data_IF_698308992090
#
_entry.id   IF_698308992090
#
_cell.length_a   1.000
_cell.length_b   1.000
_cell.length_c   1.000
_cell.angle_alpha   90.00
_cell.angle_beta   90.00
_cell.angle_gamma   90.00
#
_symmetry.space_group_name_H-M   'P 1'
#
loop_
_entity.id
_entity.type
_entity.pdbx_description
1 polymer ?
#
# COMPACT_ATOMS: atom_id res chain seq x y z
N UNK A 1 19.52 -15.23 -12.41
CA UNK A 1 18.82 -13.97 -11.87
C UNK A 1 17.18 -14.29 -11.94
N UNK A 2 16.38 -13.44 -12.75
CA UNK A 2 14.96 -13.45 -13.37
C UNK A 2 14.23 -14.95 -13.26
N UNK A 3 14.53 -15.97 -13.93
CA UNK A 3 14.28 -17.48 -13.13
C UNK A 3 14.11 -18.36 -12.20
N UNK A 4 15.57 -17.81 -11.23
CA UNK A 4 15.60 -18.06 -9.92
C UNK A 4 14.88 -17.11 -9.16
N UNK A 5 14.92 -16.16 -9.23
CA UNK A 5 13.70 -15.24 -8.14
C UNK A 5 12.11 -15.95 -8.83
N UNK A 6 11.77 -15.77 -9.42
CA UNK A 6 10.47 -16.73 -9.62
C UNK A 6 10.19 -17.87 -9.05
N UNK A 7 11.27 -18.47 -9.25
CA UNK A 7 11.18 -19.63 -8.50
C UNK A 7 11.38 -19.69 -6.76
N UNK A 8 12.11 -18.89 -6.46
CA UNK A 8 12.31 -18.54 -5.29
C UNK A 8 11.34 -18.26 -4.70
N UNK A 9 10.19 -17.10 -5.20
CA UNK A 9 8.53 -16.57 -4.95
C UNK A 9 7.83 -17.56 -4.52
N UNK A 10 7.91 -18.55 -5.33
CA UNK A 10 7.13 -19.80 -5.23
C UNK A 10 7.54 -20.97 -4.67
N UNK A 11 8.49 -21.17 -3.99
CA UNK A 11 9.01 -22.05 -3.47
C UNK A 11 9.36 -21.93 -1.67
N UNK A 12 9.48 -20.39 -1.83
CA UNK A 12 9.06 -19.57 -0.68
C UNK A 12 7.88 -18.67 0.05
N UNK A 13 7.03 -19.27 -1.20
CA UNK A 13 5.71 -18.55 -0.71
C UNK A 13 5.69 -16.86 0.18
N UNK A 14 6.51 -16.46 -1.12
CA UNK A 14 6.56 -14.65 -0.74
C UNK A 14 5.48 -14.04 -1.03
N UNK A 15 5.01 -13.09 -0.01
CA UNK A 15 3.78 -12.49 -0.27
C UNK A 15 3.38 -12.04 -1.41
N UNK A 16 1.68 -12.58 -1.82
CA UNK A 16 1.34 -12.17 -3.16
C UNK A 16 1.54 -13.35 -3.86
N UNK A 17 2.40 -14.34 -3.88
CA UNK A 17 2.87 -15.49 -4.73
C UNK A 17 1.25 -16.24 -5.18
N UNK A 18 0.46 -15.98 -5.03
CA UNK A 18 -1.15 -16.59 -5.25
C UNK A 18 -0.68 -15.66 -6.43
N UNK A 19 -0.93 -14.56 -6.63
CA UNK A 19 -1.09 -13.70 -8.46
C UNK A 19 -0.42 -14.96 -9.36
N UNK A 20 1.17 -15.53 -9.29
CA UNK A 20 1.65 -16.33 -9.95
C UNK A 20 0.78 -17.88 -10.16
N UNK A 21 -0.13 -18.13 -9.49
CA UNK A 21 -1.42 -19.37 -9.65
C UNK A 21 -1.28 -20.37 -11.13
N UNK A 22 -1.18 -18.97 -11.69
CA UNK A 22 -1.32 -19.89 -13.13
C UNK A 22 -0.07 -19.90 -13.81
N UNK A 23 1.18 -19.66 -13.49
CA UNK A 23 2.51 -20.04 -14.02
C UNK A 23 2.65 -21.42 -14.29
N UNK A 24 2.91 -21.98 -15.62
CA UNK A 24 3.26 -23.26 -15.47
C UNK A 24 4.72 -23.06 -15.50
N UNK A 25 5.43 -22.53 -16.01
CA UNK A 25 7.03 -22.38 -16.15
C UNK A 25 7.64 -21.54 -16.14
N UNK A 26 8.82 -20.66 -15.87
CA UNK A 26 9.45 -19.99 -16.31
C UNK A 26 10.93 -20.11 -17.06
N UNK A 27 11.16 -20.07 -17.93
CA UNK A 27 12.50 -20.54 -18.30
C UNK A 27 13.55 -19.61 -19.15
N UNK A 28 14.60 -19.38 -19.48
CA UNK A 28 15.37 -18.50 -20.31
C UNK A 28 16.27 -19.34 -21.36
N UNK A 29 15.56 -19.58 -22.47
CA UNK A 29 16.42 -20.29 -24.03
C UNK A 29 17.47 -19.58 -23.45
N UNK A 30 17.85 -18.18 -23.45
CA UNK A 30 19.47 -17.58 -23.65
C UNK A 30 19.26 -16.70 -22.77
N UNK A 31 20.84 -16.12 -22.55
CA UNK A 31 21.26 -15.15 -21.35
C UNK A 31 20.29 -13.65 -21.31
N UNK A 32 19.54 -13.59 -22.48
CA UNK A 32 18.82 -12.28 -22.80
C UNK A 32 17.19 -12.36 -22.87
N UNK A 33 16.61 -13.49 -22.25
CA UNK A 33 15.74 -13.86 -22.98
C UNK A 33 14.90 -14.85 -21.75
N UNK A 34 13.73 -14.21 -21.29
CA UNK A 34 12.42 -15.06 -20.29
C UNK A 34 11.51 -15.89 -20.88
N UNK A 35 10.67 -16.56 -20.71
CA UNK A 35 10.26 -17.13 -21.40
C UNK A 35 9.11 -17.44 -20.29
N UNK A 36 7.62 -17.21 -20.01
CA UNK A 36 6.76 -17.55 -18.69
C UNK A 36 5.98 -17.95 -19.37
N UNK A 37 5.58 -19.58 -19.30
CA UNK A 37 4.09 -19.82 -19.69
C UNK A 37 3.25 -20.12 -18.88
N UNK A 38 2.17 -19.74 -19.21
CA UNK A 38 1.09 -20.08 -18.05
C UNK A 38 0.21 -21.02 -18.64
N UNK A 39 -0.63 -21.78 -17.44
CA UNK A 39 -1.54 -22.97 -17.56
C UNK A 39 -3.03 -22.14 -18.04
N UNK A 40 -3.38 -20.85 -17.68
CA UNK A 40 -4.15 -20.34 -18.15
C UNK A 40 -4.38 -18.65 -18.48
N UNK A 41 -5.11 -18.27 -19.42
CA UNK A 41 -4.83 -16.94 -19.08
C UNK A 41 -5.18 -15.82 -18.05
N UNK A 42 -3.90 -15.49 -17.36
CA UNK A 42 -3.40 -14.63 -16.84
C UNK A 42 -3.70 -12.73 -16.79
N UNK A 43 -4.47 -12.22 -16.50
CA UNK A 43 -4.82 -10.55 -16.99
C UNK A 43 -4.04 -9.92 -16.19
N UNK A 44 -3.88 -10.44 -14.82
CA UNK A 44 -3.02 -9.54 -14.27
C UNK A 44 -1.39 -9.81 -13.79
N UNK A 45 -1.29 -10.74 -14.74
CA UNK A 45 0.28 -10.83 -13.94
C UNK A 45 1.45 -10.20 -14.52
N UNK A 46 1.53 -8.76 -15.43
CA UNK A 46 2.06 -8.08 -15.56
C UNK A 46 2.04 -7.17 -14.36
N UNK A 47 0.79 -6.77 -13.59
CA UNK A 47 0.52 -5.95 -12.62
C UNK A 47 1.66 -7.09 -11.64
N UNK A 48 0.94 -8.06 -11.06
CA UNK A 48 2.16 -8.98 -10.07
C UNK A 48 3.49 -9.01 -10.34
N UNK A 49 3.95 -8.76 -11.34
CA UNK A 49 5.59 -8.95 -11.70
C UNK A 49 5.81 -7.33 -11.82
N UNK A 50 4.90 -6.36 -12.12
CA UNK A 50 5.59 -4.67 -10.93
C UNK A 50 5.26 -4.54 -10.06
N UNK A 51 4.89 -5.72 -9.12
CA UNK A 51 5.24 -5.57 -7.75
C UNK A 51 6.11 -6.44 -6.89
N UNK A 52 6.37 -6.37 -5.92
CA UNK A 52 7.19 -7.66 -4.97
C UNK A 52 7.75 -8.77 -5.73
N UNK A 53 6.72 -9.54 -6.63
CA UNK A 53 6.82 -10.40 -7.05
C UNK A 53 8.08 -10.52 -8.79
N UNK A 54 8.13 -9.03 -9.16
CA UNK A 54 8.90 -8.29 -10.04
C UNK A 54 10.18 -8.57 -9.81
N UNK A 55 10.55 -9.00 -8.59
CA UNK A 55 12.19 -7.79 -7.77
C UNK A 55 12.34 -9.34 -8.37
N UNK A 56 13.88 -8.66 -9.49
CA UNK A 56 14.76 -9.80 -9.92
C UNK A 56 16.11 -9.69 -8.48
N UNK A 57 16.28 -10.63 -7.70
CA UNK A 57 17.61 -10.40 -7.07
C UNK A 57 18.36 -11.52 -7.53
N UNK A 58 19.68 -11.24 -7.29
CA UNK A 58 20.73 -11.59 -7.38
C UNK A 58 21.26 -13.33 -7.26
N UNK A 59 21.29 -13.75 -7.89
CA UNK A 59 21.11 -15.40 -7.93
C UNK A 59 22.46 -16.23 -7.15
N UNK A 60 23.67 -15.51 -7.27
CA UNK A 60 24.80 -15.64 -7.08
C UNK A 60 25.52 -14.54 -5.67
N UNK A 61 24.54 -14.04 -5.16
CA UNK A 61 24.55 -13.20 -4.21
C UNK A 61 25.24 -14.19 -2.57
N UNK A 62 24.96 -15.32 -2.93
CA UNK A 62 25.64 -16.27 -1.95
C UNK A 62 24.94 -16.14 -0.71
N UNK A 63 25.01 -15.82 0.67
CA UNK A 63 24.60 -16.19 1.97
C UNK A 63 23.84 -14.38 2.08
N UNK A 64 23.27 -13.82 1.56
CA UNK A 64 22.63 -12.74 1.35
C UNK A 64 21.95 -12.33 2.69
N UNK A 65 21.70 -11.82 3.15
CA UNK A 65 21.12 -11.82 4.19
C UNK A 65 19.62 -10.71 4.24
N UNK A 66 18.70 -10.97 2.76
CA UNK A 66 18.16 -9.55 2.37
C UNK A 66 16.87 -9.36 3.48
N UNK A 67 17.16 -9.40 5.09
CA UNK A 67 16.47 -8.75 5.96
C UNK A 67 17.64 -7.41 6.58
N UNK A 68 18.68 -7.47 6.75
CA UNK A 68 19.60 -6.85 6.97
C UNK A 68 20.48 -6.33 5.49
N UNK A 69 20.59 -6.94 4.68
CA UNK A 69 21.50 -6.71 3.35
C UNK A 69 20.57 -6.00 1.82
N UNK A 70 20.77 -5.23 0.94
CA UNK A 70 20.31 -4.75 -0.40
C UNK A 70 21.50 -5.15 -1.15
N UNK A 71 20.79 -6.21 -2.15
CA UNK A 71 21.18 -6.74 -2.94
C UNK A 71 20.64 -6.38 -4.20
N UNK A 72 20.40 -5.38 -5.47
CA UNK A 72 19.58 -5.13 -5.89
C UNK A 72 20.24 -4.15 -7.33
N UNK A 73 19.92 -4.48 -8.22
CA UNK A 73 19.93 -3.76 -9.54
C UNK A 73 19.96 -2.04 -9.77
N UNK A 74 19.21 -1.70 -8.62
CA UNK A 74 18.41 0.19 -9.02
C UNK A 74 19.37 1.17 -8.98
N UNK A 75 18.78 2.47 -8.93
CA UNK A 75 19.59 3.80 -8.86
C UNK A 75 20.35 3.83 -8.09
N UNK A 76 20.19 3.52 -6.40
CA UNK A 76 20.89 3.77 -5.66
C UNK A 76 21.22 2.29 -4.77
N UNK A 77 22.38 2.05 -4.42
CA UNK A 77 22.51 1.30 -3.16
C UNK A 77 22.75 1.87 -1.80
N UNK A 78 22.77 0.62 -0.70
CA UNK A 78 22.52 1.57 1.01
C UNK A 78 24.58 1.22 0.94
N UNK A 79 24.27 2.80 1.48
CA UNK A 79 25.33 3.09 1.70
C UNK A 79 25.93 2.97 3.44
N UNK A 80 24.73 3.56 4.48
CA UNK A 80 24.97 3.69 5.84
C UNK A 80 23.32 3.51 6.40
N UNK A 81 22.96 2.09 7.39
CA UNK A 81 21.80 2.08 8.08
C UNK A 81 22.50 2.27 9.47
N UNK A 82 21.24 3.38 9.66
CA UNK A 82 21.91 3.37 11.48
C UNK A 82 20.28 3.35 11.59
N UNK A 83 19.33 2.21 12.70
CA UNK A 83 18.75 1.93 12.75
C UNK A 83 17.86 2.69 13.63
N UNK A 84 16.63 3.34 13.45
CA UNK A 84 15.64 4.79 14.36
C UNK A 84 16.49 5.87 14.25
N UNK A 85 17.17 6.38 13.04
CA UNK A 85 17.99 6.99 12.84
C UNK A 85 17.68 7.53 11.52
N UNK A 86 18.75 7.30 10.34
CA UNK A 86 18.84 7.45 8.89
C UNK A 86 19.27 5.76 8.06
N UNK A 87 19.12 6.32 6.92
CA UNK A 87 19.26 5.72 5.62
C UNK A 87 19.86 6.33 4.92
N UNK A 88 21.27 6.14 4.33
CA UNK A 88 21.86 6.80 3.04
C UNK A 88 21.79 5.61 2.41
N UNK A 89 21.74 6.22 1.03
CA UNK A 89 21.60 5.50 -0.16
C UNK A 89 22.25 6.61 -0.97
N UNK A 90 23.18 5.93 -1.88
CA UNK A 90 24.71 6.16 -2.48
C UNK A 90 23.93 5.76 -4.26
N UNK A 91 24.07 6.78 -5.07
CA UNK A 91 24.25 6.27 -6.34
C UNK A 91 24.63 5.08 -6.87
N UNK A 92 23.99 4.44 -7.80
CA UNK A 92 24.62 3.15 -8.14
C UNK A 92 25.22 3.79 -9.82
N UNK A 93 26.72 3.69 -9.30
CA UNK A 93 27.59 4.01 -11.13
C UNK A 93 26.93 2.76 -12.11
N UNK A 94 26.82 1.60 -11.64
CA UNK A 94 26.43 0.59 -12.88
C UNK A 94 24.64 0.46 -12.95
N UNK A 95 23.81 1.26 -12.48
CA UNK A 95 22.40 1.41 -13.30
C UNK A 95 22.49 1.98 -14.12
N UNK A 96 21.65 0.77 -15.20
CA UNK A 96 21.61 0.94 -16.49
C UNK A 96 20.57 1.94 -17.07
N UNK A 97 19.49 2.54 -15.93
CA UNK A 97 18.60 2.97 -16.44
C UNK A 97 18.88 4.56 -16.66
N UNK A 98 17.68 5.13 -16.22
CA UNK A 98 17.79 6.88 -16.44
C UNK A 98 19.25 7.42 -15.19
N UNK A 99 19.78 8.01 -15.36
CA UNK A 99 20.54 8.46 -14.50
C UNK A 99 20.20 9.36 -13.43
N UNK A 100 20.39 9.01 -12.22
CA UNK A 100 19.82 9.59 -11.29
C UNK A 100 20.62 11.32 -11.42
N UNK A 101 20.01 12.49 -10.71
CA UNK A 101 20.30 14.10 -10.60
C UNK A 101 21.24 13.87 -9.31
N UNK A 102 21.48 13.42 -8.56
CA UNK A 102 21.70 13.31 -7.23
C UNK A 102 22.74 12.18 -6.81
N UNK A 103 24.03 12.20 -6.01
CA UNK A 103 24.45 11.55 -5.77
C UNK A 103 24.38 10.45 -4.86
N UNK A 104 23.65 11.44 -3.32
CA UNK A 104 23.28 10.73 -2.36
C UNK A 104 21.97 11.18 -2.05
N UNK A 105 21.00 10.34 -1.54
CA UNK A 105 19.56 10.30 -1.04
C UNK A 105 20.07 10.14 0.49
N UNK A 106 19.66 10.77 1.51
CA UNK A 106 19.54 10.13 3.27
C UNK A 106 18.37 10.98 3.49
N UNK A 107 17.77 9.43 3.89
CA UNK A 107 16.33 9.55 5.14
C UNK A 107 16.54 9.69 5.94
N UNK A 108 15.98 11.11 6.95
CA UNK A 108 16.38 11.22 8.31
C UNK A 108 15.06 10.70 9.37
N UNK A 109 14.98 10.03 10.40
CA UNK A 109 13.98 10.04 10.94
C UNK A 109 13.97 10.93 12.22
N UNK A 110 12.55 11.63 12.23
CA UNK A 110 12.37 12.77 13.09
C UNK A 110 11.04 11.76 13.90
N UNK A 111 10.85 12.43 15.13
CA UNK A 111 10.25 11.58 16.22
C UNK A 111 9.09 12.31 16.53
N UNK A 112 8.88 13.49 15.51
CA UNK A 112 7.64 14.23 16.29
C UNK A 112 7.64 15.42 14.61
N UNK A 113 6.32 15.59 14.56
CA UNK A 113 6.22 16.85 13.08
C UNK A 113 6.55 17.92 13.86
N UNK A 114 6.47 18.45 14.61
CA UNK A 114 7.57 20.06 14.94
C UNK A 114 8.74 19.78 14.38
N UNK A 115 9.79 18.92 15.02
CA UNK A 115 10.84 18.97 15.05
C UNK A 115 11.16 18.56 13.04
N UNK A 116 10.20 18.19 12.66
CA UNK A 116 10.37 17.57 10.98
C UNK A 116 9.61 19.26 10.41
N UNK A 117 9.08 19.62 10.53
CA UNK A 117 8.83 21.00 10.08
C UNK A 117 9.37 22.04 9.92
N UNK A 118 10.35 21.97 11.37
CA UNK A 118 11.29 22.94 11.64
C UNK A 118 12.61 22.85 10.78
N UNK A 119 12.96 21.06 10.32
CA UNK A 119 14.04 20.99 9.44
C UNK A 119 14.03 21.20 8.58
N UNK A 120 12.83 21.50 7.87
CA UNK A 120 12.09 21.85 6.20
C UNK A 120 12.49 22.93 6.02
N UNK A 121 12.01 24.10 7.16
CA UNK A 121 11.78 24.96 7.21
C UNK A 121 13.22 25.55 7.28
N UNK A 122 13.89 25.20 7.43
CA UNK A 122 15.79 25.69 8.19
C UNK A 122 16.67 25.21 6.61
N UNK A 123 16.27 24.18 5.91
CA UNK A 123 16.76 23.77 4.78
C UNK A 123 17.65 22.38 5.10
N UNK A 124 17.27 22.36 6.35
CA UNK A 124 18.17 20.48 6.77
C UNK A 124 17.57 19.87 6.30
N UNK A 125 16.32 19.71 5.72
CA UNK A 125 16.18 18.44 4.40
C UNK A 125 15.76 19.19 3.25
N UNK A 126 15.61 18.53 2.50
CA UNK A 126 15.08 18.99 0.83
C UNK A 126 13.73 18.93 1.00
N UNK A 127 13.18 17.50 1.43
CA UNK A 127 11.79 17.03 1.19
C UNK A 127 11.05 16.12 2.13
N UNK A 128 10.26 16.31 2.50
CA UNK A 128 9.15 15.78 3.55
C UNK A 128 7.96 15.21 3.33
N UNK A 129 7.60 13.86 4.05
CA UNK A 129 6.30 13.20 4.06
C UNK A 129 5.45 13.58 5.38
N UNK A 130 4.56 14.94 5.63
CA UNK A 130 4.20 14.69 6.83
C UNK A 130 3.10 13.68 7.16
N UNK A 131 2.50 12.98 8.19
CA UNK A 131 1.54 12.10 8.85
C UNK A 131 0.42 12.98 8.66
N UNK A 132 0.00 13.79 8.93
CA UNK A 132 -1.31 15.13 8.65
C UNK A 132 -1.04 16.49 7.98
N UNK A 133 -1.94 16.30 6.67
CA UNK A 133 -2.41 17.19 5.78
C UNK A 133 -2.11 18.60 6.74
N UNK A 134 -2.52 18.91 8.09
CA UNK A 134 -2.84 19.76 8.50
C UNK A 134 -1.10 20.78 8.86
N UNK A 135 -0.20 19.36 9.45
CA UNK A 135 1.05 19.78 8.71
C UNK A 135 1.60 20.29 7.61
N UNK A 136 1.33 19.52 6.46
CA UNK A 136 1.65 20.06 5.30
C UNK A 136 1.23 21.14 4.72
N UNK A 137 -0.09 22.03 4.99
CA UNK A 137 -0.61 22.50 4.92
C UNK A 137 0.02 24.12 5.61
N UNK A 138 0.15 23.72 6.57
CA UNK A 138 1.05 24.97 7.59
C UNK A 138 2.22 25.19 6.95
N UNK A 139 3.00 24.19 6.27
CA UNK A 139 4.41 24.18 5.36
C UNK A 139 3.90 25.53 3.95
N UNK A 140 2.88 24.73 3.49
CA UNK A 140 3.18 25.37 1.89
C UNK A 140 2.94 27.03 1.94
N UNK A 141 3.60 27.24 0.81
CA UNK A 141 4.71 28.71 0.34
C UNK A 141 5.21 29.05 1.46
N UNK A 142 5.62 28.83 2.38
CA UNK A 142 6.60 29.34 3.69
C UNK A 142 7.87 28.10 3.06
N UNK A 143 8.68 29.43 3.13
CA UNK A 143 10.36 29.10 2.95
C UNK A 143 10.71 28.71 1.98
N UNK A 144 9.99 28.92 0.49
CA UNK A 144 9.50 28.42 -0.80
C UNK A 144 9.42 27.12 -0.93
N UNK A 145 8.83 26.53 0.09
CA UNK A 145 8.21 25.13 0.44
C UNK A 145 6.74 24.94 -0.37
N UNK A 146 6.46 23.94 -1.03
CA UNK A 146 5.34 23.62 -2.01
C UNK A 146 5.32 22.32 -1.67
N UNK A 147 3.43 22.29 -1.06
CA UNK A 147 2.81 20.93 -0.86
C UNK A 147 2.19 20.47 -2.24
N UNK A 148 3.08 18.88 -2.49
CA UNK A 148 2.28 18.48 -3.80
C UNK A 148 1.40 17.63 -3.11
N UNK A 149 0.21 16.92 -3.99
CA UNK A 149 -0.65 15.97 -3.67
C UNK A 149 -0.78 15.07 -4.82
N UNK A 150 -0.94 13.95 -3.96
CA UNK A 150 -0.86 12.64 -4.73
C UNK A 150 -2.09 12.04 -4.61
N UNK A 151 -2.54 11.28 -5.59
CA UNK A 151 -3.51 10.18 -5.46
C UNK A 151 -3.03 8.29 -4.63
N UNK A 152 -4.33 7.94 -4.04
CA UNK A 152 -3.08 7.20 -2.97
C UNK A 152 -4.29 5.83 -3.10
N UNK A 153 -3.99 4.86 -2.76
CA UNK A 153 -4.36 3.36 -2.99
C UNK A 153 -4.97 3.83 -1.48
N UNK A 154 -4.80 4.24 -0.56
CA UNK A 154 -4.67 4.15 1.20
C UNK A 154 -6.38 4.08 1.02
N UNK A 155 -7.24 3.34 1.92
CA UNK A 155 -8.50 3.53 2.27
C UNK A 155 -8.69 3.13 3.73
N UNK A 156 -9.17 4.01 4.36
CA UNK A 156 -10.07 3.64 5.63
C UNK A 156 -11.23 2.59 5.85
N UNK A 157 -10.89 1.58 6.28
CA UNK A 157 -11.80 0.07 6.08
C UNK A 157 -12.67 -0.59 7.40
N UNK A 158 -13.74 -0.76 7.52
CA UNK A 158 -14.11 -0.98 9.06
C UNK A 158 -14.11 -2.95 8.45
N UNK A 159 -13.44 -3.56 9.01
CA UNK A 159 -13.53 -5.13 8.98
C UNK A 159 -14.31 -5.34 9.88
N UNK A 160 -15.13 -6.65 9.54
CA UNK A 160 -16.10 -7.39 10.41
C UNK A 160 -15.60 -8.79 10.56
N UNK A 161 -15.11 -9.55 11.79
CA UNK A 161 -15.02 -10.58 11.96
C UNK A 161 -16.34 -11.41 11.96
N UNK A 162 -16.16 -12.26 10.95
CA UNK A 162 -17.08 -13.24 10.33
C UNK A 162 -17.24 -14.60 11.40
N UNK A 163 -16.47 -14.81 12.00
CA UNK A 163 -16.52 -16.04 12.62
C UNK A 163 -17.50 -15.94 13.29
N UNK A 164 -18.04 -17.88 13.52
CA UNK A 164 -19.17 -18.23 14.08
C UNK A 164 -20.11 -17.80 15.30
N UNK A 165 -19.26 -17.69 16.11
CA UNK A 165 -18.72 -16.36 17.29
C UNK A 165 -19.69 -14.89 17.62
N UNK A 166 -19.19 -14.40 16.17
CA UNK A 166 -19.58 -13.08 15.66
C UNK A 166 -21.04 -12.96 15.90
N UNK A 167 -21.88 -11.61 16.29
CA UNK A 167 -22.64 -11.46 15.25
C UNK A 167 -22.55 -11.23 14.09
N UNK A 168 -21.72 -10.93 13.73
CA UNK A 168 -21.43 -10.31 12.33
C UNK A 168 -21.10 -11.47 11.06
N UNK A 169 -21.20 -12.12 11.74
CA UNK A 169 -21.23 -13.95 11.23
C UNK A 169 -22.44 -13.81 10.22
N UNK A 170 -23.64 -13.09 11.07
CA UNK A 170 -24.83 -12.32 9.56
C UNK A 170 -24.60 -11.94 8.92
N UNK A 171 -24.74 -11.85 7.50
CA UNK A 171 -25.17 -11.57 6.40
C UNK A 171 -26.10 -9.74 6.77
N UNK A 172 -27.09 -10.41 7.54
CA UNK A 172 -28.13 -8.85 7.63
C UNK A 172 -27.66 -8.26 8.46
N UNK A 173 -26.63 -8.64 9.61
CA UNK A 173 -25.88 -7.55 10.62
C UNK A 173 -25.03 -7.10 10.12
N UNK A 174 -24.33 -7.39 8.76
CA UNK A 174 -23.04 -6.65 8.18
C UNK A 174 -24.25 -5.72 7.39
N UNK A 175 -24.82 -6.16 6.70
CA UNK A 175 -26.05 -5.31 5.82
C UNK A 175 -26.61 -4.05 6.42
N UNK A 176 -27.05 -3.78 7.76
CA UNK A 176 -27.60 -3.11 8.37
C UNK A 176 -26.38 -2.06 8.70
N UNK A 177 -25.24 -2.82 9.11
CA UNK A 177 -23.83 -1.44 9.45
C UNK A 177 -23.55 -1.19 8.09
N UNK A 178 -24.02 -1.68 6.96
CA UNK A 178 -23.34 -0.66 6.04
C UNK A 178 -24.63 0.35 5.18
N UNK A 179 -25.84 0.00 5.73
CA UNK A 179 -26.93 1.75 5.39
C UNK A 179 -26.74 2.13 7.01
N UNK A 180 -26.19 2.09 7.77
CA UNK A 180 -25.97 2.78 9.21
C UNK A 180 -25.08 3.77 9.14
N UNK A 181 -23.75 3.09 8.49
CA UNK A 181 -22.39 4.22 7.91
C UNK A 181 -22.45 5.34 6.98
N UNK A 182 -22.34 6.62 8.10
CA UNK A 182 -22.65 7.63 6.56
C UNK A 182 -20.77 7.65 6.18
N UNK A 183 -20.61 6.87 4.90
CA UNK A 183 -19.46 7.13 4.77
C UNK A 183 -18.86 8.43 3.53
N UNK A 184 -19.98 9.08 3.23
CA UNK A 184 -19.73 10.55 2.80
C UNK A 184 -19.33 11.46 3.42
N UNK A 185 -20.42 11.97 5.01
CA UNK A 185 -19.87 12.17 6.07
C UNK A 185 -18.46 12.12 6.48
N UNK A 186 -18.21 10.74 7.28
CA UNK A 186 -16.85 10.65 7.26
C UNK A 186 -15.24 11.17 6.15
N UNK A 187 -15.74 10.56 5.03
CA UNK A 187 -15.01 11.39 3.89
C UNK A 187 -14.83 12.71 4.07
N UNK A 188 -16.06 13.62 4.24
CA UNK A 188 -15.90 14.97 4.11
C UNK A 188 -15.26 15.49 5.52
N UNK A 189 -15.37 14.71 6.44
CA UNK A 189 -14.62 15.36 8.14
C UNK A 189 -13.31 15.22 7.85
N UNK A 190 -12.65 14.30 6.70
CA UNK A 190 -11.10 14.06 6.90
C UNK A 190 -10.54 14.81 6.07
N UNK A 191 -9.48 16.08 6.46
CA UNK A 191 -9.02 17.06 5.12
C UNK A 191 -7.85 16.47 3.71
N UNK A 192 -7.84 14.89 4.14
CA UNK A 192 -6.68 14.22 3.10
C UNK A 192 -7.26 13.37 2.44
N UNK A 193 -9.16 12.92 2.51
CA UNK A 193 -9.81 12.26 1.73
C UNK A 193 -10.03 12.45 0.25
N UNK A 194 -9.96 11.42 -0.63
CA UNK A 194 -10.49 11.50 -2.03
C UNK A 194 -11.94 11.18 -2.19
N UNK A 195 -12.25 10.95 -1.21
CA UNK A 195 -14.24 10.77 -1.25
C UNK A 195 -14.66 9.60 -0.42
N UNK A 196 -15.88 9.51 -0.19
CA UNK A 196 -16.17 7.73 -0.20
C UNK A 196 -15.77 6.83 -1.23
N UNK A 197 -15.43 5.79 -0.44
CA UNK A 197 -15.77 4.29 -1.17
C UNK A 197 -17.27 3.39 -0.85
N UNK A 198 -17.42 2.85 -1.81
CA UNK A 198 -18.76 1.52 -1.45
C UNK A 198 -17.95 0.40 -1.40
N UNK A 199 -16.82 0.47 -1.74
CA UNK A 199 -16.45 -0.85 -1.67
C UNK A 199 -14.55 -1.45 -1.60
N UNK A 200 -14.37 -2.69 -1.59
CA UNK A 200 -12.80 -2.36 -1.18
C UNK A 200 -11.70 -2.24 -2.26
N UNK A 201 -11.92 -1.82 -3.74
CA UNK A 201 -10.95 -1.57 -4.82
C UNK A 201 -11.48 0.22 -5.01
N UNK A 202 -10.12 0.20 -4.33
CA UNK A 202 -10.53 2.14 -4.88
C UNK A 202 -10.14 2.47 -6.90
N UNK A 203 -10.75 4.10 -6.45
CA UNK A 203 -10.49 4.13 -8.20
C UNK A 203 -9.11 4.06 -8.99
N UNK A 204 -7.76 3.97 -8.63
CA UNK A 204 -6.57 4.02 -9.04
C UNK A 204 -6.08 2.35 -9.26
N UNK A 205 -7.20 1.36 -8.77
CA UNK A 205 -7.20 0.05 -8.82
C UNK A 205 -7.70 -0.86 -9.87
N UNK A 206 -7.17 -1.92 -10.69
CA UNK A 206 -8.46 -2.01 -11.32
C UNK A 206 -8.92 -2.75 -10.91
N UNK A 207 -10.11 -2.93 -11.89
CA UNK A 207 -11.77 -3.37 -12.10
C UNK A 207 -12.39 -2.76 -11.12
N UNK A 208 -12.34 -1.38 -10.68
CA UNK A 208 -12.82 -0.27 -10.02
C UNK A 208 -13.98 -0.18 -10.59
N UNK A 209 -15.10 -0.12 -9.66
CA UNK A 209 -16.66 0.16 -9.53
C UNK A 209 -17.35 1.35 -8.59
N UNK A 210 -17.94 2.23 -9.17
CA UNK A 210 -18.30 3.19 -8.14
C UNK A 210 -19.39 2.30 -7.49
N UNK A 211 -19.78 1.65 -6.48
CA UNK A 211 -20.66 1.18 -5.46
C UNK A 211 -20.88 1.80 -4.29
N UNK A 212 -20.66 3.56 -4.44
CA UNK A 212 -21.47 4.53 -3.35
C UNK A 212 -22.61 3.64 -2.95
N UNK A 213 -23.34 3.78 -4.37
CA UNK A 213 -24.91 3.69 -4.37
C UNK A 213 -25.47 2.69 -3.96
N UNK A 214 -24.50 1.10 -3.91
CA UNK A 214 -25.28 -0.08 -3.36
C UNK A 214 -26.05 -0.09 -1.69
N UNK A 215 -25.39 0.54 -0.76
CA UNK A 215 -25.56 0.54 0.63
C UNK A 215 -25.30 2.24 0.43
N UNK A 216 -26.02 3.25 0.41
CA UNK A 216 -26.39 4.25 0.60
C UNK A 216 -26.73 4.25 2.39
N UNK A 217 -25.87 6.00 3.00
CA UNK A 217 -26.52 5.79 4.78
C UNK A 217 -28.23 6.15 4.49
N UNK A 218 -28.74 5.27 5.52
CA UNK A 218 -29.97 5.28 5.19
C UNK A 218 -30.53 4.66 6.76
N UNK A 219 -30.80 5.82 7.34
CA UNK A 219 -31.26 5.58 8.92
C UNK A 219 -32.60 4.84 9.15
N UNK A 220 -33.88 4.75 8.40
CA UNK A 220 -35.16 4.50 7.70
C UNK A 220 -34.73 2.36 7.70
N UNK A 221 -33.99 2.16 6.85
CA UNK A 221 -33.46 1.08 6.55
C UNK A 221 -33.10 0.32 7.16
N UNK A 222 -31.97 1.11 8.22
CA UNK A 222 -31.19 0.20 9.08
C UNK A 222 -32.22 0.21 10.32
N UNK A 223 -33.11 0.95 10.63
CA UNK A 223 -34.21 1.06 11.91
C UNK A 223 -34.86 -0.27 11.70
N UNK A 224 -35.20 -0.25 10.28
CA UNK A 224 -36.24 -1.22 10.03
C UNK A 224 -35.48 -2.91 10.43
N UNK A 225 -34.23 -2.71 9.48
CA UNK A 225 -33.65 -4.14 9.29
C UNK A 225 -32.84 -4.21 11.17
N UNK A 226 -32.37 -3.17 11.92
CA UNK A 226 -32.13 -3.70 13.15
C UNK A 226 -33.43 -4.12 14.10
N UNK A 227 -34.72 -3.45 13.71
CA UNK A 227 -35.77 -4.34 14.40
C UNK A 227 -35.94 -5.83 14.15
N UNK A 228 -35.26 -6.30 12.86
CA UNK A 228 -35.75 -8.14 13.02
C UNK A 228 -34.43 -8.39 13.55
N UNK A 229 -33.25 -8.17 14.27
CA UNK A 229 -32.68 -8.21 15.37
C UNK A 229 -33.02 -8.31 16.57
N UNK A 230 -34.07 -7.90 16.52
CA UNK A 230 -34.21 -7.76 18.45
C UNK A 230 -33.56 -7.38 19.36
N UNK A 231 -34.36 -8.49 20.39
CA UNK A 231 -33.28 -8.47 21.78
C UNK A 231 -31.86 -8.98 21.12
N UNK A 232 -31.39 -9.08 20.28
CA UNK A 232 -29.96 -9.78 19.99
C UNK A 232 -28.62 -8.89 19.15
N UNK A 233 -29.44 -7.38 19.39
CA UNK A 233 -28.28 -6.17 19.20
C UNK A 233 -28.83 -5.64 19.88
N UNK A 234 -27.96 -5.39 21.28
CA UNK A 234 -28.02 -4.57 22.65
C UNK A 234 -27.08 -3.49 22.36
N UNK A 235 -25.82 -4.24 22.27
CA UNK A 235 -24.55 -2.82 22.34
C UNK A 235 -24.00 -3.82 21.37
N UNK A 236 -22.89 -3.17 20.56
CA UNK A 236 -21.55 -3.40 19.36
C UNK A 236 -20.73 -2.51 20.09
N UNK A 237 -19.55 -3.16 20.50
CA UNK A 237 -18.79 -2.29 20.93
C UNK A 237 -17.53 -2.65 19.66
N UNK A 238 -17.34 -1.00 18.99
CA UNK A 238 -16.16 -1.18 17.72
C UNK A 238 -15.18 -0.66 18.26
N UNK A 239 -14.01 -2.08 18.53
CA UNK A 239 -12.38 -1.44 18.56
C UNK A 239 -12.03 -1.34 17.28
N UNK A 240 -11.64 0.39 17.50
CA UNK A 240 -11.26 1.51 16.42
C UNK A 240 -9.37 1.42 16.44
#
# INVERSE_FOLDING_TARGET
DVVWSLQQAITQKYAGVDDLGDLKSATNPNDSTVVITLAQTNPTLLRALSGRLGIVYDSEAGDADYAKQAVGSGPFTVGKFTPGQSLTLDYNGGYHGTKAHVGTVTFTQYSDETSLADAVSKGTIDMVAPATVTVASQMNGKDGLTVTEGATTDKVLLAFNNNSDSIMSDQNVRTTFRYLIDSAGIAASQSDSSGALGGPISPLEPGYEDLTGLFPHDMSKTQTMTSYFGPYLTTVDLVV
#
